data_IF_794180001173
#
_entry.id   IF_794180001173
#
_cell.length_a   1.000
_cell.length_b   1.000
_cell.length_c   1.000
_cell.angle_alpha   90.00
_cell.angle_beta   90.00
_cell.angle_gamma   90.00
#
_symmetry.space_group_name_H-M   'P 1'
#
loop_
_entity.id
_entity.type
_entity.pdbx_description
1 polymer ?
#
# COMPACT_ATOMS: atom_id res chain seq x y z
N UNK A 1 -5.87 14.80 16.96
CA UNK A 1 -6.12 14.41 15.77
C UNK A 1 -4.95 13.27 16.24
N UNK A 2 -5.86 12.15 16.13
CA UNK A 2 -5.62 10.59 16.02
C UNK A 2 -4.52 10.40 15.32
N UNK A 3 -3.18 10.17 15.40
CA UNK A 3 -2.16 9.67 14.58
C UNK A 3 -2.48 8.36 13.61
N UNK A 4 -2.70 8.69 12.17
CA UNK A 4 -2.97 7.66 11.39
C UNK A 4 -1.58 6.81 11.65
N UNK A 5 -1.86 5.68 12.21
CA UNK A 5 -0.48 4.89 11.99
C UNK A 5 -0.74 3.88 10.98
N UNK A 6 0.16 3.33 9.47
CA UNK A 6 -0.12 2.99 9.07
C UNK A 6 0.60 1.53 9.31
N UNK A 7 -0.14 0.20 9.05
CA UNK A 7 0.42 -1.09 9.61
C UNK A 7 1.58 -1.33 9.48
N UNK A 8 2.84 -1.87 10.55
CA UNK A 8 4.34 -1.79 10.46
C UNK A 8 4.53 -2.78 9.41
N UNK A 9 3.63 -3.57 9.39
CA UNK A 9 3.79 -4.84 7.98
C UNK A 9 3.73 -3.51 6.95
N UNK A 10 3.24 -2.74 6.19
CA UNK A 10 3.35 -2.08 4.96
C UNK A 10 4.46 -1.43 4.52
N UNK A 11 5.18 -1.15 5.90
CA UNK A 11 6.68 -0.58 5.46
C UNK A 11 7.69 -1.70 5.30
N UNK A 12 7.92 -2.71 5.54
CA UNK A 12 8.45 -4.08 5.48
C UNK A 12 7.67 -4.84 4.52
N UNK A 13 6.55 -4.52 3.77
CA UNK A 13 6.31 -4.70 2.66
C UNK A 13 7.22 -4.03 1.07
N UNK A 14 6.92 -3.10 1.51
CA UNK A 14 7.74 -1.60 0.56
C UNK A 14 9.32 -2.05 0.68
N UNK A 15 10.11 -1.97 1.74
CA UNK A 15 11.39 -2.34 2.32
C UNK A 15 11.86 -3.43 1.42
N UNK A 16 11.10 -4.40 1.64
CA UNK A 16 11.23 -5.81 0.92
C UNK A 16 11.05 -5.48 -0.69
N UNK A 17 10.29 -5.33 -1.12
CA UNK A 17 9.95 -4.69 -2.98
C UNK A 17 10.89 -3.89 -3.18
N UNK A 18 11.24 -3.08 -2.69
CA UNK A 18 12.60 -2.22 -2.48
C UNK A 18 13.94 -2.99 -3.34
N UNK A 19 14.25 -4.17 -2.17
CA UNK A 19 15.93 -4.39 -1.78
C UNK A 19 15.11 -5.83 -3.12
N UNK A 20 14.40 -6.79 -3.41
CA UNK A 20 14.04 -7.25 -4.51
C UNK A 20 14.52 -6.41 -5.62
N UNK A 21 13.81 -5.38 -5.43
CA UNK A 21 14.00 -4.13 -6.71
C UNK A 21 15.22 -3.76 -7.36
N UNK A 22 16.41 -3.26 -6.19
CA UNK A 22 17.57 -3.59 -6.02
C UNK A 22 18.39 -4.88 -6.77
N UNK A 23 18.29 -5.66 -6.32
CA UNK A 23 18.87 -7.10 -6.92
C UNK A 23 18.48 -7.73 -8.05
N UNK A 24 17.51 -6.96 -8.44
CA UNK A 24 16.68 -7.33 -9.91
C UNK A 24 17.27 -6.35 -11.15
N UNK A 25 17.53 -5.16 -10.66
CA UNK A 25 18.85 -4.01 -10.80
C UNK A 25 20.19 -4.51 -11.24
N UNK A 26 20.39 -4.85 -10.21
CA UNK A 26 21.61 -5.67 -10.15
C UNK A 26 21.96 -6.72 -11.20
N UNK A 27 21.21 -7.75 -10.89
CA UNK A 27 21.14 -8.65 -11.65
C UNK A 27 21.64 -9.00 -13.17
N UNK A 28 21.35 -7.99 -13.72
CA UNK A 28 21.24 -7.33 -15.37
C UNK A 28 22.65 -7.15 -15.92
N UNK A 29 23.59 -6.92 -14.20
CA UNK A 29 25.20 -6.68 -14.41
C UNK A 29 25.76 -7.42 -14.41
N UNK A 30 27.22 -7.62 -15.22
CA UNK A 30 27.84 -8.95 -15.39
C UNK A 30 28.75 -8.76 -13.92
N UNK A 31 28.86 -7.73 -13.17
CA UNK A 31 29.63 -7.85 -11.73
C UNK A 31 29.03 -8.80 -10.80
N UNK A 32 27.26 -8.98 -11.00
CA UNK A 32 26.74 -9.81 -10.14
C UNK A 32 26.27 -11.04 -10.34
N UNK A 33 26.68 -11.80 -11.38
CA UNK A 33 26.58 -13.27 -11.51
C UNK A 33 25.90 -14.04 -10.55
N UNK A 34 26.34 -13.93 -9.79
CA UNK A 34 25.54 -15.02 -8.31
C UNK A 34 24.20 -14.74 -8.35
N UNK A 35 23.46 -13.69 -8.22
CA UNK A 35 22.17 -12.89 -8.49
C UNK A 35 21.24 -13.40 -9.18
N UNK A 36 21.70 -13.27 -10.86
CA UNK A 36 21.55 -13.96 -12.36
C UNK A 36 21.34 -15.39 -12.35
N UNK A 37 22.34 -15.70 -11.72
CA UNK A 37 21.97 -17.52 -11.86
C UNK A 37 21.33 -18.02 -11.05
N UNK A 38 21.00 -17.48 -9.77
CA UNK A 38 19.35 -17.60 -8.48
C UNK A 38 18.41 -17.28 -9.45
N UNK A 39 18.16 -15.67 -10.36
CA UNK A 39 17.40 -15.67 -11.27
C UNK A 39 17.20 -16.76 -12.39
N UNK A 40 17.89 -16.70 -13.00
CA UNK A 40 17.60 -18.27 -13.90
C UNK A 40 16.94 -19.20 -13.23
N UNK A 41 17.63 -20.10 -12.22
CA UNK A 41 17.21 -21.26 -11.65
C UNK A 41 15.66 -20.86 -11.16
N UNK A 42 15.19 -19.81 -10.57
CA UNK A 42 14.07 -19.50 -10.54
C UNK A 42 12.94 -18.97 -11.49
N UNK A 43 13.37 -18.41 -12.61
CA UNK A 43 12.95 -18.52 -14.00
C UNK A 43 13.15 -19.14 -14.82
N UNK A 44 13.33 -20.50 -14.62
CA UNK A 44 13.50 -21.52 -15.36
C UNK A 44 14.38 -21.67 -16.54
N UNK A 45 15.68 -21.13 -15.98
CA UNK A 45 16.62 -20.77 -17.22
C UNK A 45 16.29 -19.40 -18.01
N UNK A 46 15.76 -18.57 -17.29
CA UNK A 46 15.31 -17.32 -18.37
C UNK A 46 15.46 -15.91 -16.79
N UNK A 47 16.32 -15.49 -16.62
CA UNK A 47 16.59 -14.33 -15.31
C UNK A 47 15.50 -13.21 -15.73
N UNK A 48 15.43 -12.99 -17.03
CA UNK A 48 14.42 -11.68 -17.80
C UNK A 48 13.15 -12.10 -16.75
N UNK A 49 12.77 -13.17 -16.70
CA UNK A 49 11.46 -12.96 -16.19
C UNK A 49 11.73 -12.92 -15.01
N UNK A 50 12.02 -13.07 -14.35
CA UNK A 50 12.18 -12.85 -12.73
C UNK A 50 12.42 -11.30 -12.67
N UNK A 51 13.50 -10.64 -13.66
CA UNK A 51 13.24 -9.48 -13.22
C UNK A 51 12.82 -8.79 -13.88
N UNK A 52 11.38 -8.61 -14.96
CA UNK A 52 10.62 -7.74 -15.34
C UNK A 52 9.17 -8.77 -14.07
N UNK A 53 9.24 -9.34 -13.39
CA UNK A 53 8.29 -9.71 -12.13
C UNK A 53 8.39 -8.89 -10.93
N UNK A 54 9.84 -9.16 -11.08
CA UNK A 54 10.39 -8.12 -9.57
C UNK A 54 10.22 -6.60 -10.01
N UNK A 55 10.71 -6.22 -10.63
CA UNK A 55 10.36 -5.07 -11.70
C UNK A 55 8.89 -4.51 -11.22
N UNK A 56 7.85 -4.94 -11.88
CA UNK A 56 6.52 -4.66 -12.03
C UNK A 56 6.49 -4.40 -10.38
N UNK A 57 6.70 -5.70 -9.65
CA UNK A 57 6.20 -5.55 -8.36
C UNK A 57 7.12 -4.64 -7.44
N UNK A 58 8.21 -4.05 -7.36
CA UNK A 58 8.92 -2.54 -7.08
C UNK A 58 8.06 -1.86 -7.76
N UNK A 59 8.22 -1.49 -8.46
CA UNK A 59 7.46 -0.09 -8.93
C UNK A 59 6.82 0.72 -8.82
N UNK A 60 5.72 -0.59 -8.55
CA UNK A 60 4.26 -0.20 -7.60
C UNK A 60 4.11 0.51 -6.09
N UNK A 61 5.73 -0.63 -5.73
CA UNK A 61 6.31 -0.64 -4.13
C UNK A 61 6.73 0.95 -4.33
N UNK A 62 7.46 1.61 -5.25
CA UNK A 62 8.27 2.79 -5.19
C UNK A 62 7.18 3.84 -5.56
N UNK A 63 5.90 3.72 -6.37
CA UNK A 63 5.47 5.01 -6.03
C UNK A 63 4.62 4.94 -5.05
N UNK A 64 4.15 3.86 -4.38
CA UNK A 64 3.54 3.71 -3.25
C UNK A 64 4.07 4.76 -2.11
N UNK A 65 5.42 4.51 -1.92
CA UNK A 65 6.69 4.67 -0.47
C UNK A 65 6.30 6.32 -1.07
N UNK A 66 6.35 6.76 -2.55
CA UNK A 66 6.83 8.07 -2.95
C UNK A 66 5.19 9.00 -1.99
N UNK A 67 4.01 8.32 -1.98
CA UNK A 67 3.12 8.56 -2.03
C UNK A 67 2.77 8.69 -0.44
N UNK A 68 3.45 7.81 0.25
CA UNK A 68 3.43 7.78 1.43
C UNK A 68 4.47 9.30 2.36
N UNK A 69 5.59 9.21 1.82
CA UNK A 69 6.48 10.26 1.73
C UNK A 69 6.11 11.51 1.74
N UNK A 70 5.49 11.51 0.58
CA UNK A 70 4.32 12.78 0.42
C UNK A 70 3.68 13.29 1.72
N UNK A 71 2.75 12.25 1.89
CA UNK A 71 2.27 12.70 3.00
C UNK A 71 2.83 12.93 4.16
N UNK A 72 3.86 12.28 4.51
CA UNK A 72 4.53 12.73 5.69
C UNK A 72 5.57 13.74 5.81
N UNK A 73 6.03 14.16 4.76
CA UNK A 73 6.12 15.79 4.42
C UNK A 73 4.94 16.40 4.61
N UNK A 74 4.05 16.50 4.13
CA UNK A 74 3.00 17.37 4.48
C UNK A 74 2.40 16.95 5.46
N UNK A 75 2.54 16.33 6.54
CA UNK A 75 1.73 16.69 7.77
C UNK A 75 2.55 17.45 8.65
N UNK A 76 4.12 17.52 8.35
CA UNK A 76 4.80 18.41 9.49
C UNK A 76 4.75 19.66 8.78
N UNK A 77 4.06 20.90 9.30
CA UNK A 77 4.27 21.96 8.83
C UNK A 77 5.67 22.73 9.41
N UNK A 78 6.61 22.77 8.40
CA UNK A 78 7.94 23.40 8.29
C UNK A 78 7.41 24.90 8.05
N UNK A 79 7.14 26.00 9.13
CA UNK A 79 7.00 27.02 8.56
C UNK A 79 7.71 27.42 7.14
N UNK A 80 6.75 27.81 6.85
CA UNK A 80 7.33 28.45 5.06
C UNK A 80 7.14 29.78 5.17
N UNK A 81 7.86 30.57 4.81
CA UNK A 81 7.48 31.97 5.09
C UNK A 81 6.86 33.27 4.25
N UNK A 82 6.64 32.60 3.47
CA UNK A 82 5.66 33.44 2.57
C UNK A 82 3.76 33.24 2.49
N UNK A 83 3.12 33.74 2.65
CA UNK A 83 1.68 33.21 3.42
C UNK A 83 0.75 32.93 1.87
N UNK A 84 0.86 33.31 0.85
CA UNK A 84 0.38 32.69 -0.46
C UNK A 84 1.10 30.93 -0.76
N UNK A 85 2.10 30.86 -0.20
CA UNK A 85 2.56 29.72 -0.54
C UNK A 85 1.79 28.64 0.85
N UNK A 86 1.48 29.43 2.11
CA UNK A 86 1.16 28.70 3.13
C UNK A 86 -0.65 28.38 2.65
N UNK A 87 -1.14 29.11 2.05
CA UNK A 87 -2.66 29.14 1.91
C UNK A 87 -2.72 28.06 0.90
N UNK A 88 -1.84 27.77 -0.80
CA UNK A 88 -1.43 26.93 -1.65
C UNK A 88 -1.21 25.30 -0.59
N UNK A 89 -0.20 25.33 0.36
CA UNK A 89 0.31 24.49 0.95
C UNK A 89 -0.95 23.63 1.58
N UNK A 90 -1.26 24.73 2.36
CA UNK A 90 -2.77 24.19 3.35
C UNK A 90 -3.96 23.82 2.68
N UNK A 91 -4.45 23.92 1.10
CA UNK A 91 -4.98 23.17 -0.14
C UNK A 91 -4.61 22.26 0.21
N UNK A 92 -4.00 22.47 -0.82
CA UNK A 92 -2.69 21.29 -1.19
C UNK A 92 -2.99 19.58 -0.17
N UNK A 93 -2.42 20.36 0.75
CA UNK A 93 -2.36 19.07 2.26
C UNK A 93 -3.96 18.74 3.00
N UNK A 94 -4.84 19.52 2.76
CA UNK A 94 -6.36 19.37 3.16
C UNK A 94 -6.59 18.29 2.20
N UNK A 95 -6.63 18.52 0.66
CA UNK A 95 -7.21 17.80 -0.09
C UNK A 95 -6.26 16.32 -0.14
N UNK A 96 -4.83 16.79 -0.17
CA UNK A 96 -4.31 15.03 -0.39
C UNK A 96 -4.52 14.64 1.32
N UNK A 97 -4.99 15.05 2.52
CA UNK A 97 -4.83 14.52 3.55
C UNK A 97 -6.20 13.84 3.62
N UNK A 98 -7.74 14.30 2.87
CA UNK A 98 -8.59 14.14 2.59
C UNK A 98 -8.87 12.38 1.56
N UNK A 99 -8.28 13.20 0.41
CA UNK A 99 -8.26 12.00 -0.37
C UNK A 99 -7.43 10.20 -0.16
N UNK A 100 -6.03 10.30 1.07
CA UNK A 100 -5.45 9.62 1.03
C UNK A 100 -5.41 9.23 2.01
N UNK A 101 -6.47 9.21 2.79
CA UNK A 101 -6.93 8.82 4.26
C UNK A 101 -6.71 7.03 4.09
N UNK A 102 -5.96 6.15 4.90
CA UNK A 102 -5.79 5.06 4.97
C UNK A 102 -6.31 3.99 5.05
N UNK A 103 -8.01 4.17 4.93
CA UNK A 103 -9.20 3.54 4.17
C UNK A 103 -9.18 3.52 2.40
N UNK A 104 -8.54 4.47 2.14
CA UNK A 104 -8.80 4.87 0.58
C UNK A 104 -6.88 4.08 -0.21
N UNK A 105 -5.90 3.55 0.46
CA UNK A 105 -4.87 3.03 0.40
C UNK A 105 -4.71 1.69 -1.10
N UNK A 106 -5.65 0.76 -0.68
CA UNK A 106 -5.79 0.10 -1.78
C UNK A 106 -6.79 0.87 -3.12
N UNK A 107 -6.90 1.85 -2.96
CA UNK A 107 -7.59 2.16 -3.82
C UNK A 107 -6.57 3.30 -4.72
N UNK A 108 -5.71 4.29 -4.18
CA UNK A 108 -4.65 4.35 -4.29
C UNK A 108 -3.14 3.43 -5.28
N UNK A 109 -3.03 1.93 -4.54
CA UNK A 109 -1.93 1.62 -4.88
C UNK A 109 -2.50 0.70 -6.48
N UNK A 110 -4.24 0.59 -6.90
CA UNK A 110 -4.61 0.43 -7.60
C UNK A 110 -5.02 1.27 -8.57
N UNK A 111 -4.60 2.91 -8.69
CA UNK A 111 -4.58 3.88 -9.31
C UNK A 111 -3.18 3.87 -9.74
N UNK A 112 -1.97 3.39 -8.82
CA UNK A 112 -1.12 3.52 -9.59
C UNK A 112 -0.36 2.37 -9.99
N UNK A 113 -0.85 1.04 -10.20
CA UNK A 113 -0.86 -0.12 -10.41
C UNK A 113 -1.01 0.11 -12.05
N UNK A 114 -2.30 0.54 -12.09
CA UNK A 114 -2.89 1.02 -13.72
C UNK A 114 -2.06 2.25 -14.16
N UNK A 115 -1.23 2.97 -13.59
CA UNK A 115 -0.47 4.29 -14.18
C UNK A 115 0.81 3.60 -14.67
N UNK A 116 1.32 2.48 -13.95
CA UNK A 116 2.45 1.66 -14.29
C UNK A 116 2.02 0.60 -15.82
N UNK A 117 1.06 0.05 -15.68
CA UNK A 117 0.51 -0.83 -16.45
C UNK A 117 0.84 0.16 -18.12
N UNK A 118 -0.19 1.30 -18.30
CA UNK A 118 -0.43 2.10 -19.36
C UNK A 118 1.25 2.75 -19.21
N UNK A 119 2.52 2.76 -18.98
CA UNK A 119 3.29 3.28 -19.05
C UNK A 119 4.31 2.03 -19.33
N UNK A 120 3.74 0.76 -19.05
CA UNK A 120 4.90 -0.33 -19.65
C UNK A 120 4.35 -0.50 -20.97
N UNK A 121 2.89 -0.38 -21.39
CA UNK A 121 2.53 -0.44 -22.47
C UNK A 121 3.30 0.44 -23.82
N UNK A 122 2.94 1.68 -23.08
CA UNK A 122 3.72 2.72 -23.65
C UNK A 122 5.33 2.20 -24.21
N UNK A 123 5.91 1.82 -23.17
CA UNK A 123 7.17 1.23 -23.68
C UNK A 123 7.68 0.06 -24.24
N UNK A 124 6.55 -0.94 -24.33
CA UNK A 124 6.41 -1.32 -25.60
C UNK A 124 5.98 -1.20 -26.72
N UNK A 125 5.44 -0.27 -26.85
CA UNK A 125 5.18 0.55 -28.07
C UNK A 125 6.17 0.52 -29.04
N UNK A 126 6.80 1.17 -28.11
CA UNK A 126 8.12 2.09 -28.79
C UNK A 126 9.56 0.75 -28.82
N UNK A 127 9.42 0.02 -28.49
CA UNK A 127 10.39 -1.30 -28.38
C UNK A 127 9.42 -2.15 -29.57
N UNK A 128 8.59 -2.04 -29.72
CA UNK A 128 8.27 -2.57 -31.18
C UNK A 128 8.45 -1.85 -32.34
N UNK A 129 8.57 -0.24 -32.33
CA UNK A 129 8.89 0.64 -33.27
C UNK A 129 10.57 0.62 -33.35
N UNK A 130 11.23 0.01 -32.66
CA UNK A 130 13.01 -0.01 -32.12
C UNK A 130 13.31 -1.64 -32.88
N UNK A 131 12.57 -2.49 -32.87
CA UNK A 131 12.94 -3.63 -33.14
C UNK A 131 11.93 -4.68 -33.52
N UNK A 132 10.69 -3.99 -33.54
CA UNK A 132 10.11 -5.05 -34.37
C UNK A 132 9.01 -6.19 -33.99
N UNK A 133 9.27 -6.38 -32.66
CA UNK A 133 8.43 -7.32 -32.27
C UNK A 133 8.24 -7.04 -30.86
N UNK A 134 7.11 -7.51 -29.97
CA UNK A 134 6.49 -6.73 -28.05
C UNK A 134 6.59 -8.12 -27.79
N UNK A 135 7.27 -7.90 -26.77
CA UNK A 135 7.80 -9.23 -25.55
C UNK A 135 6.96 -9.11 -24.80
N UNK A 136 5.97 -10.29 -25.14
CA UNK A 136 5.02 -10.59 -24.46
C UNK A 136 5.05 -11.07 -22.97
N UNK A 137 5.76 -12.28 -22.96
CA UNK A 137 6.37 -12.71 -21.54
C UNK A 137 6.81 -11.77 -20.75
N UNK A 138 8.00 -11.04 -21.05
CA UNK A 138 8.65 -9.70 -19.66
C UNK A 138 7.20 -8.89 -19.73
N UNK A 139 6.07 -8.40 -20.68
CA UNK A 139 5.06 -7.41 -20.29
C UNK A 139 4.20 -8.50 -19.01
N UNK A 140 4.19 -9.47 -19.10
CA UNK A 140 2.73 -10.60 -18.72
C UNK A 140 3.76 -10.81 -17.47
N UNK A 141 5.38 -10.79 -17.28
CA UNK A 141 5.71 -10.76 -15.64
C UNK A 141 5.54 -9.86 -15.05
N UNK A 142 5.89 -8.32 -16.05
CA UNK A 142 5.45 -6.81 -15.78
C UNK A 142 4.35 -6.81 -15.04
N UNK A 143 3.06 -7.31 -15.25
CA UNK A 143 1.59 -6.98 -14.74
C UNK A 143 1.33 -8.07 -13.90
N UNK A 144 1.88 -9.36 -14.02
CA UNK A 144 1.60 -10.25 -12.80
C UNK A 144 2.85 -9.73 -11.24
N UNK A 145 3.68 -9.21 -11.60
CA UNK A 145 4.27 -8.54 -10.42
C UNK A 145 3.94 -7.64 -9.65
N UNK A 146 2.76 -6.60 -10.49
CA UNK A 146 1.76 -5.66 -10.11
C UNK A 146 0.85 -5.85 -9.63
N UNK A 147 -0.06 -7.07 -10.33
CA UNK A 147 -1.34 -7.54 -9.72
C UNK A 147 -0.66 -8.63 -8.28
N UNK A 148 0.54 -9.13 -7.77
CA UNK A 148 0.89 -9.22 -7.21
C UNK A 148 1.29 -8.67 -5.49
N UNK A 149 1.89 -7.38 -5.99
CA UNK A 149 1.89 -6.00 -4.94
C UNK A 149 0.29 -6.13 -4.79
N UNK A 150 -0.42 -5.90 -5.52
CA UNK A 150 -1.95 -5.72 -5.67
C UNK A 150 -2.56 -6.23 -4.40
N UNK A 151 -2.33 -7.49 -4.76
CA UNK A 151 -2.69 -8.46 -3.49
C UNK A 151 -2.13 -8.89 -2.10
N UNK A 152 -1.07 -8.46 -1.99
CA UNK A 152 -0.16 -8.55 -0.99
C UNK A 152 -0.55 -7.48 -0.35
N UNK A 153 -0.78 -5.94 -1.15
CA UNK A 153 -1.34 -4.87 -0.18
C UNK A 153 -2.88 -5.22 0.40
N UNK A 154 -3.66 -5.65 -0.47
CA UNK A 154 -5.59 -6.25 -0.11
C UNK A 154 -5.60 -6.95 0.89
N UNK A 155 -4.50 -8.16 1.36
CA UNK A 155 -3.78 -9.26 2.38
C UNK A 155 -3.77 -8.40 3.19
N UNK A 156 -3.20 -7.90 3.15
CA UNK A 156 -1.95 -7.22 4.13
C UNK A 156 -3.27 -5.96 4.79
N UNK A 157 -4.31 -5.23 4.10
CA UNK A 157 -4.83 -4.44 4.60
C UNK A 157 -6.72 -4.70 4.52
N UNK A 158 -6.78 -5.99 4.73
CA UNK A 158 -8.06 -6.59 4.92
C UNK A 158 -8.00 -7.00 6.16
N UNK A 159 -9.05 -5.27 6.86
CA UNK A 159 -9.58 -6.03 8.59
C UNK A 159 -9.97 -7.00 8.65
N UNK A 160 -9.12 -7.98 9.70
CA UNK A 160 -9.85 -8.82 10.53
C UNK A 160 -11.10 -8.03 11.07
N UNK A 161 -12.36 -8.53 10.83
CA UNK A 161 -13.47 -8.24 11.35
C UNK A 161 -13.17 -8.82 12.99
N UNK A 162 -12.71 -7.88 13.56
CA UNK A 162 -12.50 -7.14 15.25
C UNK A 162 -13.87 -8.48 15.66
N UNK A 163 -13.74 -9.49 16.25
CA UNK A 163 -14.58 -9.61 17.47
C UNK A 163 -14.54 -8.86 18.35
N UNK A 164 -15.30 -7.38 18.17
CA UNK A 164 -15.42 -6.39 19.42
C UNK A 164 -17.00 -5.92 18.79
N UNK A 165 -17.46 -6.40 18.61
CA UNK A 165 -19.15 -6.37 18.82
C UNK A 165 -19.83 -7.40 19.36
N UNK A 166 -19.61 -7.99 20.03
CA UNK A 166 -20.27 -8.95 21.40
C UNK A 166 -19.74 -8.31 22.86
N UNK A 167 -20.29 -7.11 23.00
CA UNK A 167 -20.99 -6.46 24.38
C UNK A 167 -22.15 -7.16 24.68
N UNK A 168 -21.89 -8.31 25.03
CA UNK A 168 -23.24 -9.16 25.18
C UNK A 168 -24.56 -7.88 26.18
N UNK A 169 -25.66 -7.74 25.41
CA UNK A 169 -26.32 -6.89 25.69
C UNK A 169 -27.08 -7.50 27.39
N UNK A 170 -26.39 -7.81 28.10
CA UNK A 170 -26.96 -8.54 29.27
C UNK A 170 -26.78 -7.71 30.28
N UNK A 171 -26.60 -6.28 30.44
CA UNK A 171 -26.18 -5.78 31.63
C UNK A 171 -27.48 -4.20 31.50
N UNK A 172 -28.41 -4.25 30.83
CA UNK A 172 -29.35 -3.60 31.22
C UNK A 172 -31.28 -3.77 31.08
N UNK A 173 -30.70 -5.04 31.88
CA UNK A 173 -32.12 -5.63 32.25
C UNK A 173 -32.09 -6.32 34.03
N UNK A 174 -31.08 -5.29 34.41
CA UNK A 174 -30.88 -6.28 35.75
C UNK A 174 -30.65 -5.26 36.87
N UNK A 175 -31.25 -4.36 36.82
CA UNK A 175 -30.81 -2.73 37.65
C UNK A 175 -32.35 -2.12 38.00
N UNK A 176 -33.37 -2.65 37.70
CA UNK A 176 -34.84 -2.05 37.72
C UNK A 176 -35.93 -3.10 38.44
N UNK A 177 -35.37 -3.94 39.02
CA UNK A 177 -36.79 -5.00 40.25
C UNK A 177 -36.13 -4.84 41.86
N UNK A 178 -35.58 -4.12 42.48
CA UNK A 178 -35.14 -4.11 43.92
C UNK A 178 -35.37 -2.70 44.04
N UNK A 179 -36.18 -1.91 43.87
CA UNK A 179 -36.80 -0.56 44.54
C UNK A 179 -38.51 -0.35 44.66
N UNK A 180 -38.83 -1.72 44.94
CA UNK A 180 -40.15 -1.57 44.74
C UNK A 180 -41.23 -2.73 46.16
N UNK A 181 -40.55 -3.31 47.00
CA UNK A 181 -40.59 -3.79 47.86
C UNK A 181 -39.87 -2.84 49.66
N UNK A 182 -41.11 -2.38 50.00
CA UNK A 182 -41.07 -2.43 51.63
C UNK A 182 -41.02 -0.87 52.13
N UNK A 183 -42.17 0.20 52.31
CA UNK A 183 -42.03 0.63 53.29
C UNK A 183 -43.40 0.18 54.05
N UNK A 184 -43.04 -0.44 55.08
CA UNK A 184 -44.32 -1.13 55.91
C UNK A 184 -44.07 0.10 57.44
N UNK A 185 -45.86 0.73 56.83
CA UNK A 185 -46.18 0.87 57.97
C UNK A 185 -45.64 0.82 59.57
N UNK A 186 -45.74 2.02 60.07
CA UNK A 186 -45.62 2.74 61.66
C UNK A 186 -47.01 2.59 61.95
N UNK A 187 -47.17 2.12 62.58
CA UNK A 187 -48.37 2.21 63.85
C UNK A 187 -48.25 2.14 65.53
N UNK A 188 -48.50 2.94 65.90
CA UNK A 188 -48.48 2.90 67.52
C UNK A 188 -46.83 2.45 67.89
#
# INVERSE_FOLDING_TARGET
MRKTAFPNKLYFLIATALLWGVLAYLSRYEIHLPVREVFKLIGFGNASLIEHFIGGFAATAVLLAILLFAMTVTSKARFIKSPIRVLAFGKFRRWLMTKTRPAYITHWTAILASAYIVVSIAWEIDQIKKHGFFQLDQFGMDLMGVLAFCLCMWVLLKKKPSARQSTPLIFLGVRNSNESRGSGYVNT
#
